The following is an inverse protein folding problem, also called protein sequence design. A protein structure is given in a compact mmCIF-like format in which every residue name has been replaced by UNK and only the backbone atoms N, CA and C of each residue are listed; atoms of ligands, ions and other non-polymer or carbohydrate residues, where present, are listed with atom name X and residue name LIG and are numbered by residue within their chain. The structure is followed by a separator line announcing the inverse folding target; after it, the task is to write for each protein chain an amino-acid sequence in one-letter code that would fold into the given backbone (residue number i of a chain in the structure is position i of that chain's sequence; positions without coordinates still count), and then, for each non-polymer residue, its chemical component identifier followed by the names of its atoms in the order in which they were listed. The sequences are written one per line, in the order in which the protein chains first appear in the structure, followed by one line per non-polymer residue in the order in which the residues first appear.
data_IF_295002592475
#
_entry.id   IF_295002592475
#
_cell.length_a   1.000
_cell.length_b   1.000
_cell.length_c   1.000
_cell.angle_alpha   90.00
_cell.angle_beta   90.00
_cell.angle_gamma   90.00
#
_symmetry.space_group_name_H-M   'P 1'
#
loop_
_entity.id
_entity.type
_entity.pdbx_description
1 polymer ?
#
# COMPACT_ATOMS: atom_id res chain seq x y z
N UNK A 1 -10.82 -14.79 9.98
CA UNK A 1 -9.57 -15.72 8.91
C UNK A 1 -8.89 -14.41 8.45
N UNK A 2 -7.66 -14.12 8.62
CA UNK A 2 -6.70 -12.87 8.05
C UNK A 2 -6.44 -13.11 6.89
N UNK A 3 -6.44 -11.89 6.04
CA UNK A 3 -6.65 -11.24 4.88
C UNK A 3 -5.22 -12.20 4.08
N UNK A 4 -5.66 -13.47 3.43
CA UNK A 4 -4.30 -14.60 2.94
C UNK A 4 -4.20 -13.48 1.50
N UNK A 5 -3.17 -12.82 1.82
CA UNK A 5 -2.41 -12.64 0.47
C UNK A 5 -1.70 -13.93 0.15
N UNK A 6 -2.56 -14.06 -1.26
CA UNK A 6 -1.74 -15.59 -1.60
C UNK A 6 -1.17 -15.23 -2.77
N UNK A 7 -0.38 -15.62 -3.00
CA UNK A 7 0.74 -15.05 -3.80
C UNK A 7 0.23 -15.77 -5.01
N UNK A 8 0.24 -15.08 -5.81
CA UNK A 8 -0.21 -15.03 -7.01
C UNK A 8 0.98 -14.60 -7.86
N UNK A 9 1.48 -15.07 -8.60
CA UNK A 9 2.20 -14.57 -9.77
C UNK A 9 1.35 -13.37 -10.51
N UNK A 10 1.91 -12.04 -10.27
CA UNK A 10 0.79 -11.11 -11.39
C UNK A 10 0.99 -11.34 -12.38
N UNK A 11 -0.27 -11.53 -12.88
CA UNK A 11 -0.74 -11.53 -14.84
C UNK A 11 -0.31 -10.66 -15.75
N UNK A 12 0.29 -11.10 -16.54
CA UNK A 12 0.44 -9.54 -17.52
C UNK A 12 -0.48 -9.09 -17.88
N UNK A 13 -1.67 -9.53 -17.40
CA UNK A 13 -3.09 -8.35 -17.52
C UNK A 13 -2.95 -7.44 -16.47
N UNK A 14 -2.99 -7.66 -15.24
CA UNK A 14 -2.54 -7.17 -13.90
C UNK A 14 -1.77 -5.95 -14.13
N UNK A 15 -0.46 -6.46 -14.28
CA UNK A 15 0.25 -5.07 -14.97
C UNK A 15 -0.34 -4.34 -16.06
N UNK A 16 -0.60 -4.45 -16.70
CA UNK A 16 -1.59 -3.32 -17.82
C UNK A 16 -2.45 -2.54 -16.92
N UNK A 17 -3.28 -3.22 -16.66
CA UNK A 17 -4.98 -2.78 -15.73
C UNK A 17 -4.50 -2.13 -14.61
N UNK A 18 -3.48 -1.66 -13.93
CA UNK A 18 -3.38 -1.35 -12.46
C UNK A 18 -2.64 0.36 -12.87
N UNK A 19 -2.93 1.08 -11.71
CA UNK A 19 -2.39 2.87 -11.97
C UNK A 19 -0.55 2.55 -11.58
N UNK A 20 -0.07 3.00 -12.49
CA UNK A 20 1.49 2.78 -11.65
C UNK A 20 2.09 4.54 -11.32
N UNK A 21 3.13 4.05 -10.89
CA UNK A 21 3.38 5.79 -10.16
C UNK A 21 3.75 6.66 -11.45
N UNK A 22 4.32 5.85 -12.50
CA UNK A 22 4.54 6.79 -14.03
C UNK A 22 3.33 7.54 -14.49
N UNK A 23 1.72 7.05 -14.41
CA UNK A 23 0.96 7.98 -14.34
C UNK A 23 0.63 9.25 -13.91
N UNK A 24 0.89 9.27 -12.59
CA UNK A 24 0.89 10.27 -11.37
C UNK A 24 1.69 10.96 -11.54
N UNK A 25 1.62 12.40 -10.80
CA UNK A 25 2.67 13.38 -10.60
C UNK A 25 3.36 12.79 -9.56
N UNK A 26 4.70 12.74 -9.80
CA UNK A 26 5.79 12.15 -8.29
C UNK A 26 5.42 13.31 -7.33
N UNK A 27 5.75 14.28 -7.35
CA UNK A 27 5.55 15.52 -5.74
C UNK A 27 4.25 14.97 -5.44
N UNK A 28 3.16 14.74 -5.81
CA UNK A 28 1.84 14.49 -4.92
C UNK A 28 1.52 12.86 -4.08
N UNK A 29 2.46 12.09 -4.55
CA UNK A 29 2.98 10.89 -3.99
C UNK A 29 4.28 11.27 -2.97
N UNK A 30 5.37 11.94 -3.04
CA UNK A 30 6.26 12.67 -1.98
C UNK A 30 5.63 13.44 -1.14
N UNK A 31 4.64 14.29 -1.40
CA UNK A 31 4.14 14.98 -0.10
C UNK A 31 2.96 14.53 0.66
N UNK A 32 2.74 13.65 0.04
CA UNK A 32 1.66 12.50 0.48
C UNK A 32 2.40 11.40 1.79
N UNK A 33 3.53 11.08 1.28
CA UNK A 33 4.28 10.45 1.99
C UNK A 33 5.44 11.19 3.32
N UNK A 34 5.38 12.64 2.96
CA UNK A 34 6.40 13.23 3.94
C UNK A 34 5.86 13.98 4.75
N UNK A 35 4.00 13.68 5.05
CA UNK A 35 3.04 13.84 5.60
C UNK A 35 3.39 12.55 7.31
N UNK A 36 3.90 11.96 7.06
CA UNK A 36 3.99 10.74 7.48
C UNK A 36 5.53 10.75 8.23
N UNK A 37 5.86 11.49 7.68
CA UNK A 37 7.52 11.36 7.88
C UNK A 37 8.54 10.03 7.58
N UNK A 38 7.93 9.95 6.22
CA UNK A 38 8.98 8.82 5.25
C UNK A 38 9.25 9.04 4.04
N UNK A 39 10.00 8.94 3.23
CA UNK A 39 10.49 9.33 1.87
C UNK A 39 10.59 8.10 1.06
N UNK A 40 10.00 9.17 -0.09
CA UNK A 40 9.69 8.57 -1.39
C UNK A 40 11.12 8.53 -2.39
N UNK A 41 11.32 7.24 -2.80
CA UNK A 41 12.23 7.73 -3.37
C UNK A 41 12.31 6.60 -4.75
N UNK A 42 12.50 7.46 -5.85
CA UNK A 42 11.94 6.76 -7.33
C UNK A 42 13.24 5.92 -7.97
N UNK A 43 12.99 5.28 -8.05
CA UNK A 43 13.94 4.23 -8.67
C UNK A 43 14.36 4.77 -10.51
N UNK A 44 15.39 4.31 -11.38
CA UNK A 44 15.75 4.22 -12.26
C UNK A 44 14.84 3.04 -13.19
N UNK A 45 14.84 3.53 -14.15
CA UNK A 45 14.04 1.97 -15.27
C UNK A 45 14.74 0.84 -15.10
N UNK A 46 14.33 -0.13 -15.10
CA UNK A 46 15.13 -1.57 -15.25
C UNK A 46 16.35 -1.66 -13.58
N UNK A 47 16.41 -0.75 -13.37
CA UNK A 47 16.91 -1.25 -11.35
C UNK A 47 16.18 -1.82 -10.76
N UNK A 48 16.61 -2.47 -9.77
CA UNK A 48 16.19 -3.51 -9.21
C UNK A 48 15.28 -2.08 -8.12
N UNK A 49 14.52 -2.75 -7.23
CA UNK A 49 13.40 -1.99 -6.04
C UNK A 49 13.97 -2.60 -5.09
N UNK A 50 14.98 -1.87 -4.28
CA UNK A 50 15.15 -1.96 -2.73
C UNK A 50 13.99 -3.04 -1.66
N UNK A 51 14.57 -3.44 -1.19
CA UNK A 51 13.64 -3.84 0.15
C UNK A 51 12.02 -4.25 -0.50
N UNK A 52 11.91 -4.69 -1.82
CA UNK A 52 10.48 -5.15 -2.23
C UNK A 52 10.76 -6.69 -1.95
N UNK A 53 9.15 -6.96 -0.90
CA UNK A 53 8.96 -8.12 -0.05
C UNK A 53 8.56 -9.46 -1.16
N UNK A 54 8.05 -8.68 -2.10
CA UNK A 54 7.20 -9.55 -3.43
C UNK A 54 7.51 -9.64 -4.56
N UNK A 55 9.10 -8.91 -4.70
CA UNK A 55 9.86 -8.86 -5.88
C UNK A 55 8.93 -7.47 -7.17
N UNK A 56 9.85 -7.68 -7.99
CA UNK A 56 9.38 -6.30 -8.73
C UNK A 56 8.20 -6.61 -9.63
N UNK A 57 7.39 -5.67 -10.01
CA UNK A 57 7.63 -4.06 -9.81
C UNK A 57 6.95 -3.97 -8.48
N UNK A 58 6.61 -4.62 -7.53
CA UNK A 58 5.82 -4.15 -6.16
C UNK A 58 6.76 -3.19 -5.30
N UNK A 59 6.64 -2.30 -4.77
CA UNK A 59 7.37 -1.70 -3.83
C UNK A 59 8.31 -1.89 -2.79
N UNK A 60 9.41 -1.53 -2.20
CA UNK A 60 9.79 -2.32 -0.96
C UNK A 60 10.06 -0.94 -0.01
N UNK A 61 10.67 -1.49 0.94
CA UNK A 61 10.63 -0.69 2.53
C UNK A 61 11.72 -0.75 2.87
N UNK A 62 12.55 0.31 3.52
CA UNK A 62 13.95 0.18 4.40
C UNK A 62 13.60 1.00 5.42
N UNK A 63 14.04 0.87 6.53
CA UNK A 63 13.28 2.50 7.67
C UNK A 63 11.89 2.94 7.30
N UNK A 64 12.59 4.16 7.30
CA UNK A 64 11.64 5.42 6.87
C UNK A 64 11.34 4.92 5.29
N UNK A 65 12.25 4.79 4.67
CA UNK A 65 12.07 4.82 2.84
C UNK A 65 11.35 4.31 1.95
N UNK A 66 10.78 4.31 1.17
CA UNK A 66 10.09 3.68 0.06
C UNK A 66 10.51 3.82 -1.24
N UNK A 67 10.82 3.26 -1.82
CA UNK A 67 11.38 2.54 -3.06
C UNK A 67 10.68 2.28 -3.96
N UNK A 68 9.90 2.87 -4.90
CA UNK A 68 9.61 2.87 -6.30
C UNK A 68 10.03 3.00 -7.41
N UNK A 69 9.40 2.43 -8.52
CA UNK A 69 9.75 2.57 -10.16
C UNK A 69 8.30 2.93 -10.70
N UNK A 70 8.69 3.62 -11.95
CA UNK A 70 7.96 3.49 -12.80
C UNK A 70 6.92 3.24 -13.20
N UNK A 71 7.03 2.08 -13.41
CA UNK A 71 6.37 0.48 -13.46
C UNK A 71 6.06 -0.22 -11.97
N UNK A 72 5.94 0.78 -11.04
CA UNK A 72 5.63 -0.07 -9.58
C UNK A 72 3.59 0.57 -9.61
N UNK A 73 2.69 -0.17 -9.22
CA UNK A 73 1.60 0.19 -8.65
C UNK A 73 1.65 0.77 -8.15
N UNK A 74 0.78 2.09 -7.77
CA UNK A 74 -0.03 2.73 -7.07
C UNK A 74 -0.35 2.37 -5.51
N UNK A 75 -1.37 1.11 -5.66
CA UNK A 75 -1.75 0.43 -4.78
C UNK A 75 -0.47 -0.11 -3.50
N UNK A 76 0.37 -0.70 -4.10
CA UNK A 76 1.90 -1.40 -3.84
C UNK A 76 2.59 -0.20 -3.40
N UNK A 77 2.49 0.83 -3.76
CA UNK A 77 3.38 1.97 -2.61
C UNK A 77 2.62 2.59 -1.31
N UNK A 78 1.50 2.75 -1.90
CA UNK A 78 0.63 3.13 -0.76
C UNK A 78 0.34 1.87 0.31
N UNK A 79 0.63 0.81 -0.08
CA UNK A 79 0.52 -0.81 0.88
C UNK A 79 1.73 -0.87 1.64
N UNK A 80 2.83 -0.35 1.29
CA UNK A 80 4.41 -0.66 1.60
C UNK A 80 4.58 0.83 2.76
N UNK A 81 3.83 1.72 1.79
CA UNK A 81 3.69 2.98 3.19
C UNK A 81 3.13 2.73 4.03
N UNK A 82 1.66 2.39 3.99
CA UNK A 82 1.03 1.90 5.27
C UNK A 82 1.42 1.21 5.90
N UNK A 83 2.25 0.16 5.54
CA UNK A 83 2.94 -1.05 7.00
C UNK A 83 4.01 0.31 7.72
N UNK A 84 4.28 0.85 7.12
CA UNK A 84 5.27 1.71 7.95
C UNK A 84 4.46 2.89 8.94
N UNK A 85 3.27 3.30 8.57
CA UNK A 85 2.34 4.27 8.98
C UNK A 85 1.81 3.53 10.21
N UNK A 86 1.18 2.56 10.21
CA UNK A 86 0.59 1.60 11.30
C UNK A 86 1.55 1.22 12.60
N UNK A 87 3.05 1.33 12.21
CA UNK A 87 4.48 1.42 13.15
C UNK A 87 3.93 2.21 13.82
N UNK A 88 4.62 1.93 14.77
CA UNK A 88 5.01 3.35 15.84
C UNK A 88 6.37 3.95 15.20
N UNK A 89 6.56 5.06 15.07
CA UNK A 89 7.70 5.98 14.90
C UNK A 89 8.95 5.21 14.91
N UNK A 90 9.11 5.03 16.35
CA UNK A 90 10.51 4.77 16.67
C UNK A 90 11.09 2.74 16.09
N UNK A 91 9.50 2.40 15.71
CA UNK A 91 10.12 0.77 14.70
C UNK A 91 10.45 0.82 13.45
N UNK A 92 9.95 2.01 12.93
CA UNK A 92 10.54 2.23 11.67
C UNK A 92 11.85 2.10 10.97
N UNK A 93 12.80 2.53 12.06
CA UNK A 93 13.94 2.11 11.96
C UNK A 93 14.65 0.65 11.48
N UNK A 94 14.15 -0.11 12.41
CA UNK A 94 14.58 -2.12 12.36
C UNK A 94 13.74 -2.41 11.23
N UNK A 95 12.73 -1.97 10.01
CA UNK A 95 12.27 -2.14 9.17
C UNK A 95 12.97 -2.36 8.41
N UNK A 96 13.38 -3.72 7.75
CA UNK A 96 14.16 -4.19 6.41
C UNK A 96 13.01 -5.34 5.78
N UNK A 97 12.42 -4.69 4.61
CA UNK A 97 11.63 -5.80 3.65
C UNK A 97 10.18 -6.36 3.63
N UNK A 98 10.57 -6.72 5.37
CA UNK A 98 9.00 -7.35 6.36
C UNK A 98 8.75 -6.21 7.14
N UNK A 99 7.77 -5.53 7.57
CA UNK A 99 7.22 -4.88 8.50
C UNK A 99 6.30 -5.57 9.18
N UNK A 100 6.10 -6.86 9.18
CA UNK A 100 4.56 -7.29 10.43
C UNK A 100 4.46 -8.17 9.82
N UNK A 101 4.05 -8.99 10.84
CA UNK A 101 3.40 -10.55 10.94
C UNK A 101 2.34 -10.28 11.68
N UNK A 102 1.45 -9.59 12.32
CA UNK A 102 0.11 -9.38 13.05
C UNK A 102 -0.73 -8.85 11.90
N UNK A 103 -2.15 -9.84 11.77
CA UNK A 103 -2.81 -9.95 11.23
C UNK A 103 -3.77 -8.42 11.30
N UNK A 104 -3.95 -8.11 12.50
CA UNK A 104 -4.61 -6.64 12.75
C UNK A 104 -3.59 -5.42 12.03
N UNK A 105 -2.38 -5.62 12.01
CA UNK A 105 -1.58 -4.24 11.41
C UNK A 105 -1.80 -4.52 9.31
N UNK A 106 -1.99 -5.70 9.18
CA UNK A 106 -2.22 -5.80 7.61
C UNK A 106 -3.51 -5.61 7.38
N UNK A 107 -4.41 -5.80 8.00
CA UNK A 107 -6.20 -5.30 7.55
C UNK A 107 -6.36 -3.97 8.04
N UNK A 108 -5.46 -3.34 9.05
CA UNK A 108 -4.97 -1.39 9.59
C UNK A 108 -4.11 -1.40 8.27
N UNK A 109 -3.34 -1.96 7.33
CA UNK A 109 -2.92 -1.39 6.43
C UNK A 109 -3.71 -1.12 4.94
N UNK A 110 -3.86 -2.54 4.95
CA UNK A 110 -5.56 -2.60 3.66
C UNK A 110 -6.25 -1.49 3.84
N UNK A 111 -6.27 -1.50 4.51
CA UNK A 111 -7.98 0.14 5.11
C UNK A 111 -7.10 1.32 4.57
N UNK A 112 -5.48 1.82 5.62
CA UNK A 112 -5.44 2.83 5.48
C UNK A 112 -4.81 3.48 4.17
N UNK A 113 -4.54 1.93 3.17
CA UNK A 113 -3.85 2.43 1.92
C UNK A 113 -5.20 2.81 0.68
N UNK A 114 -6.29 2.03 1.17
CA UNK A 114 -7.51 3.04 0.49
C UNK A 114 -7.98 4.29 0.77
N UNK A 115 -8.15 4.51 2.19
CA UNK A 115 -8.46 5.81 2.46
C UNK A 115 -7.37 6.68 2.21
N UNK A 116 -6.22 6.63 2.44
CA UNK A 116 -5.05 7.44 1.65
C UNK A 116 -4.92 8.17 0.04
N UNK A 117 -6.29 6.92 -0.80
CA UNK A 117 -5.97 7.06 -2.05
C UNK A 117 -6.12 8.35 -2.87
N UNK A 118 -7.40 8.91 -1.97
CA UNK A 118 -8.05 10.10 -1.83
C UNK A 118 -7.35 11.31 -1.93
N UNK A 119 -6.14 11.36 -1.38
CA UNK A 119 -5.18 12.41 -1.32
C UNK A 119 -4.17 12.51 -2.21
N UNK A 120 -4.08 11.59 -3.58
CA UNK A 120 -3.74 11.50 -4.85
C UNK A 120 -4.75 12.18 -6.03
N UNK A 121 -4.28 13.33 -6.71
CA UNK A 121 -5.12 13.73 -7.35
C UNK A 121 -4.94 13.08 -8.66
N UNK A 122 -5.85 12.51 -9.23
CA UNK A 122 -6.59 11.33 -9.98
C UNK A 122 -6.89 9.90 -9.66
N UNK A 123 -6.45 9.84 -8.29
CA UNK A 123 -6.82 8.37 -7.88
C UNK A 123 -7.76 8.72 -7.12
N UNK A 124 -9.14 7.23 -6.77
CA UNK A 124 -9.94 7.56 -5.74
C UNK A 124 -9.91 6.25 -5.08
N UNK A 125 -10.90 5.92 -3.88
CA UNK A 125 -10.83 4.79 -3.01
C UNK A 125 -11.56 3.91 -4.38
N UNK A 126 -12.30 4.31 -5.43
CA UNK A 126 -13.29 3.69 -6.37
C UNK A 126 -12.24 2.93 -6.76
N UNK A 127 -11.03 3.56 -7.51
CA UNK A 127 -9.84 3.06 -8.32
C UNK A 127 -9.56 1.97 -7.74
N UNK A 128 -9.15 2.55 -6.44
CA UNK A 128 -7.73 1.81 -6.00
C UNK A 128 -8.03 0.62 -5.52
N UNK A 129 -9.51 0.64 -5.23
CA UNK A 129 -10.02 -1.13 -4.56
C UNK A 129 -10.19 -1.91 -6.00
N UNK A 130 -10.64 -0.76 -7.33
CA UNK A 130 -10.20 -1.92 -8.61
C UNK A 130 -8.76 -2.38 -8.30
N UNK A 131 -8.10 -1.74 -8.35
CA UNK A 131 -6.69 -2.01 -8.75
C UNK A 131 -6.02 -3.11 -7.83
N UNK A 132 -6.72 -3.20 -6.92
CA UNK A 132 -6.52 -4.03 -5.87
C UNK A 132 -7.18 -5.53 -6.02
N UNK A 133 -8.34 -5.44 -6.37
CA UNK A 133 -8.83 -6.68 -7.27
C UNK A 133 -8.14 -6.98 -8.31
N UNK A 134 -7.89 -6.36 -9.30
CA UNK A 134 -7.33 -6.74 -10.32
C UNK A 134 -6.03 -7.34 -9.76
N UNK A 135 -5.11 -6.81 -9.35
CA UNK A 135 -3.85 -7.48 -8.73
C UNK A 135 -4.00 -8.89 -7.92
N UNK A 136 -5.13 -9.23 -7.06
CA UNK A 136 -5.22 -10.36 -7.03
C UNK A 136 -5.51 -10.49 -5.31
N UNK A 137 -5.62 -9.06 -4.73
CA UNK A 137 -6.41 -8.88 -3.37
C UNK A 137 -7.37 -9.95 -3.40
N UNK A 138 -7.85 -10.69 -1.99
CA UNK A 138 -8.74 -11.64 -1.74
C UNK A 138 -9.47 -11.44 -0.49
N UNK A 139 -10.76 -11.36 -0.46
CA UNK A 139 -11.26 -10.77 0.93
C UNK A 139 -12.78 -11.97 0.95
N UNK A 140 -12.47 -11.86 2.43
CA UNK A 140 -13.95 -12.78 2.72
C UNK A 140 -15.18 -12.65 1.92
N UNK A 141 -15.55 -11.59 1.55
CA UNK A 141 -16.73 -11.22 0.65
C UNK A 141 -16.47 -11.13 -0.88
N UNK A 142 -15.27 -11.20 -1.23
CA UNK A 142 -14.95 -11.68 -2.62
C UNK A 142 -14.79 -10.06 -3.63
N UNK A 143 -14.47 -9.04 -3.03
CA UNK A 143 -13.76 -7.56 -3.64
C UNK A 143 -13.68 -7.04 -2.18
N UNK A 144 -12.35 -5.88 -2.90
CA UNK A 144 -11.68 -5.24 -1.74
C UNK A 144 -12.87 -4.28 -1.38
N UNK A 145 -13.90 -3.33 -2.14
CA UNK A 145 -15.07 -2.97 -1.61
C UNK A 145 -16.15 -3.32 -0.77
N UNK A 146 -16.30 -4.98 -1.01
CA UNK A 146 -17.31 -5.40 -0.29
C UNK A 146 -16.61 -5.52 1.50
N UNK A 147 -15.33 -5.85 1.09
CA UNK A 147 -14.57 -5.69 2.78
C UNK A 147 -14.73 -4.35 3.11
N UNK A 148 -14.60 -3.46 2.63
CA UNK A 148 -13.53 -2.10 3.15
C UNK A 148 -15.27 -1.52 3.60
N UNK A 149 -16.47 -1.53 2.79
CA UNK A 149 -17.57 -0.77 3.04
C UNK A 149 -18.26 -2.01 4.04
N UNK A 150 -17.97 -3.73 4.35
CA UNK A 150 -19.06 -4.49 5.26
C UNK A 150 -18.20 -5.32 6.41
N UNK A 151 -16.65 -5.43 5.73
CA UNK A 151 -16.19 -6.34 6.86
C UNK A 151 -14.64 -5.97 7.39
N UNK A 152 -14.58 -4.90 7.40
CA UNK A 152 -13.50 -3.75 7.76
C UNK A 152 -13.35 -3.10 9.44
N UNK A 153 -14.71 -3.12 9.80
CA UNK A 153 -15.12 -2.47 11.25
C UNK A 153 -13.82 -2.60 12.09
N UNK A 154 -13.22 -4.02 12.45
CA UNK A 154 -12.26 -3.71 13.10
C UNK A 154 -10.76 -3.44 12.82
N UNK A 155 -10.22 -3.07 11.23
CA UNK A 155 -9.49 -2.35 10.57
C UNK A 155 -9.54 -0.65 11.08
N UNK A 156 -10.78 -0.22 10.83
CA UNK A 156 -11.11 1.16 11.24
C UNK A 156 -10.75 1.30 12.50
N UNK A 157 -11.17 1.05 12.98
CA UNK A 157 -11.56 0.65 14.92
C UNK A 157 -10.11 0.86 15.58
N UNK A 158 -9.53 -0.01 15.32
CA UNK A 158 -7.77 -0.26 15.36
C UNK A 158 -7.41 1.05 14.81
N UNK A 159 -7.62 1.73 13.88
CA UNK A 159 -6.49 3.02 12.91
C UNK A 159 -7.23 3.93 13.84
N UNK A 160 -8.64 4.49 14.40
CA UNK A 160 -8.92 5.06 14.66
C UNK A 160 -8.36 5.28 16.48
N UNK A 161 -8.31 4.42 16.84
CA UNK A 161 -8.11 4.02 18.30
C UNK A 161 -6.68 4.74 18.48
N UNK A 162 -5.82 4.74 17.49
CA UNK A 162 -4.37 5.31 17.44
C UNK A 162 -4.14 6.71 16.86
N UNK A 163 -5.45 7.21 16.10
CA UNK A 163 -5.68 8.10 15.57
C UNK A 163 -4.67 8.55 14.30
N UNK A 164 -4.97 7.07 13.62
CA UNK A 164 -4.01 7.06 11.94
C UNK A 164 -5.03 7.47 11.24
N UNK A 165 -7.00 7.79 11.49
CA UNK A 165 -7.94 8.17 10.55
C UNK A 165 -8.12 9.25 10.65
N UNK A 166 -7.47 10.39 10.05
CA UNK A 166 -7.92 11.74 10.68
C UNK A 166 -9.15 12.10 9.23
N UNK A 167 -9.70 13.11 9.86
CA UNK A 167 -10.74 13.71 8.87
C UNK A 167 -10.10 14.60 8.41
#
# INVERSE_FOLDING_TARGET
MPSTLTTSQTTPNALENVVRIGHIVPEDALELLARYGLHLHLIEDGAPIPGSYWGEPEAGIIGCNVYVRNDTPVHSMLHEACHLIVLPPEQRATVHTNATNSSEEEDATCYLQIVLADALPGIDRDRLMQDMDTWGYSYRLGSTRAWFEQDAENARDWLNARGLLTP
#
